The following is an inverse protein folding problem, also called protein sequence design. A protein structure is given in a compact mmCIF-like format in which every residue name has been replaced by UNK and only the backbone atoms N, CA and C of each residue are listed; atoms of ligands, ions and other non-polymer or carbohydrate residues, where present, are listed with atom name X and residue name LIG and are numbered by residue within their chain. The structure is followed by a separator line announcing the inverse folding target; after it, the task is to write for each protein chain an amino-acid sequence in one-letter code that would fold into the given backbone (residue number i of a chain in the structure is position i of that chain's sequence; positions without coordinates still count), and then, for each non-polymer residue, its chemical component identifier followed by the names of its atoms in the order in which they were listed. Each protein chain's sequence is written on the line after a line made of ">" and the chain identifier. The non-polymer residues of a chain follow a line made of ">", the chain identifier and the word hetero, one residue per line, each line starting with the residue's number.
data_IF_078784742665
#
_entry.id   IF_078784742665
#
_cell.length_a   1.000
_cell.length_b   1.000
_cell.length_c   1.000
_cell.angle_alpha   90.00
_cell.angle_beta   90.00
_cell.angle_gamma   90.00
#
_symmetry.space_group_name_H-M   'P 1'
#
loop_
_entity.id
_entity.type
_entity.pdbx_description
1 polymer ?
#
# COMPACT_ATOMS: atom_id res chain seq x y z
N UNK A 1 -9.27 4.33 21.44
CA UNK A 1 -8.38 4.82 22.93
C UNK A 1 -7.35 4.97 21.46
N UNK A 2 -6.80 4.16 20.73
CA UNK A 2 -5.20 4.47 19.74
C UNK A 2 -5.56 5.88 18.65
N UNK A 3 -6.91 5.86 18.60
CA UNK A 3 -6.98 6.82 17.53
C UNK A 3 -7.03 8.31 18.36
N UNK A 4 -7.41 8.52 19.69
CA UNK A 4 -7.29 9.43 20.73
C UNK A 4 -5.30 10.00 21.18
N UNK A 5 -4.67 9.07 21.53
CA UNK A 5 -3.53 8.48 21.49
C UNK A 5 -2.64 9.24 20.83
N UNK A 6 -3.07 8.97 19.53
CA UNK A 6 -2.55 9.64 18.22
C UNK A 6 -2.40 11.00 17.97
N UNK A 7 -3.50 11.82 18.31
CA UNK A 7 -3.93 12.60 18.00
C UNK A 7 -3.94 13.84 19.20
N UNK A 8 -3.24 13.12 20.54
CA UNK A 8 -2.73 14.03 21.51
C UNK A 8 -1.24 13.89 21.33
N UNK A 9 -1.04 13.52 20.18
CA UNK A 9 0.54 13.86 19.98
C UNK A 9 1.96 13.02 20.52
N UNK A 10 0.88 11.67 20.91
CA UNK A 10 2.08 10.41 21.23
C UNK A 10 2.95 10.31 19.96
N UNK A 11 4.21 10.61 20.21
CA UNK A 11 5.35 10.09 19.39
C UNK A 11 5.52 8.19 18.99
N UNK A 12 4.55 7.90 19.98
CA UNK A 12 4.61 6.06 19.42
C UNK A 12 4.14 6.14 17.81
N UNK A 13 5.15 5.46 17.23
CA UNK A 13 5.00 5.12 15.85
C UNK A 13 3.75 3.66 15.35
N UNK A 14 3.91 3.02 16.22
CA UNK A 14 3.63 1.65 15.96
C UNK A 14 2.62 1.26 17.21
N UNK A 15 1.49 0.95 16.68
CA UNK A 15 0.40 0.41 17.98
C UNK A 15 0.08 -1.17 17.33
N UNK A 16 0.28 -1.77 18.56
CA UNK A 16 -0.40 -3.36 17.97
C UNK A 16 -1.56 -3.84 18.83
N UNK A 17 -2.78 -4.00 18.24
CA UNK A 17 -4.24 -4.31 19.07
C UNK A 17 -4.49 -5.83 18.59
N UNK A 18 -4.80 -7.10 19.58
CA UNK A 18 -4.42 -7.71 19.39
C UNK A 18 -6.18 -8.48 19.97
N UNK A 19 -7.12 -9.47 18.95
CA UNK A 19 -8.26 -10.45 19.48
C UNK A 19 -8.16 -11.46 19.14
N UNK A 20 -8.18 -12.07 20.38
CA UNK A 20 -7.89 -13.25 20.12
C UNK A 20 -9.22 -14.32 20.02
N UNK A 21 -9.31 -16.10 19.92
CA UNK A 21 -10.36 -16.98 20.04
C UNK A 21 -10.32 -17.40 18.14
N UNK A 22 -9.13 -17.20 17.49
CA UNK A 22 -9.63 -17.80 15.92
C UNK A 22 -9.06 -19.20 16.04
N UNK A 23 -8.09 -19.88 16.94
CA UNK A 23 -7.70 -21.01 16.84
C UNK A 23 -9.11 -22.00 17.17
N UNK A 24 -9.84 -22.17 15.96
CA UNK A 24 -11.45 -23.37 16.27
C UNK A 24 -11.38 -24.10 16.00
N UNK A 25 -10.18 -25.25 16.06
CA UNK A 25 -10.40 -26.54 15.13
C UNK A 25 -11.50 -27.17 15.38
N UNK A 26 -12.62 -27.49 16.04
CA UNK A 26 -14.00 -27.35 15.91
C UNK A 26 -14.99 -26.58 15.68
N UNK A 27 -16.45 -26.24 15.34
CA UNK A 27 -17.74 -25.48 15.38
C UNK A 27 -16.98 -23.97 15.39
N UNK A 28 -16.15 -24.35 14.09
CA UNK A 28 -15.85 -22.58 13.67
C UNK A 28 -16.83 -22.37 12.76
N UNK A 29 -17.96 -22.72 12.06
CA UNK A 29 -19.05 -22.50 11.66
C UNK A 29 -19.90 -23.64 12.36
N UNK A 30 -21.21 -23.03 12.01
CA UNK A 30 -22.80 -23.76 12.64
C UNK A 30 -22.84 -25.58 11.93
N UNK A 31 -23.19 -26.39 12.70
CA UNK A 31 -23.33 -27.59 12.00
C UNK A 31 -24.38 -27.50 10.78
N UNK A 32 -25.43 -26.87 10.93
CA UNK A 32 -25.95 -26.39 10.02
C UNK A 32 -25.95 -24.75 10.05
N UNK A 33 -26.89 -24.29 8.45
CA UNK A 33 -27.23 -23.36 8.17
C UNK A 33 -25.61 -22.61 7.11
N UNK A 34 -25.63 -21.68 7.62
CA UNK A 34 -24.90 -20.72 6.40
C UNK A 34 -22.98 -20.12 7.28
N UNK A 35 -22.01 -21.00 6.81
CA UNK A 35 -21.09 -20.44 7.05
C UNK A 35 -20.37 -19.09 6.80
N UNK A 36 -21.55 -17.99 7.10
CA UNK A 36 -21.03 -16.63 7.58
C UNK A 36 -21.62 -16.06 8.58
N UNK A 37 -21.99 -17.54 9.64
CA UNK A 37 -22.44 -17.21 10.63
C UNK A 37 -21.50 -18.51 11.91
N UNK A 38 -22.03 -18.37 13.14
CA UNK A 38 -20.82 -19.45 13.42
C UNK A 38 -19.56 -18.05 14.84
N UNK A 39 -18.85 -18.71 15.18
CA UNK A 39 -17.84 -18.28 16.47
C UNK A 39 -16.65 -17.52 15.50
N UNK A 40 -16.18 -18.00 14.16
CA UNK A 40 -15.56 -17.33 13.57
C UNK A 40 -15.56 -16.06 12.76
N UNK A 41 -17.00 -16.17 12.44
CA UNK A 41 -17.85 -15.04 11.53
C UNK A 41 -18.13 -13.87 12.90
N UNK A 42 -18.49 -14.61 14.18
CA UNK A 42 -18.21 -13.36 14.53
C UNK A 42 -17.10 -12.53 15.32
N UNK A 43 -16.19 -13.55 15.48
CA UNK A 43 -14.80 -12.14 15.39
C UNK A 43 -14.29 -11.98 14.26
N UNK A 44 -14.53 -12.43 13.04
CA UNK A 44 -14.48 -11.48 11.71
C UNK A 44 -15.25 -10.28 11.81
N UNK A 45 -16.65 -10.00 12.27
CA UNK A 45 -17.65 -9.14 12.66
C UNK A 45 -16.89 -8.22 13.36
N UNK A 46 -16.36 -8.63 14.54
CA UNK A 46 -15.56 -7.62 15.78
C UNK A 46 -14.48 -7.11 15.38
N UNK A 47 -13.73 -7.81 14.29
CA UNK A 47 -12.67 -7.13 13.28
C UNK A 47 -13.02 -6.07 12.60
N UNK A 48 -14.61 -6.01 11.70
CA UNK A 48 -15.04 -5.40 10.75
C UNK A 48 -15.40 -3.72 11.45
N UNK A 49 -16.27 -4.45 13.13
CA UNK A 49 -16.89 -3.04 13.48
C UNK A 49 -15.55 -2.36 14.30
N UNK A 50 -14.82 -2.98 14.68
CA UNK A 50 -13.61 -2.17 15.36
C UNK A 50 -12.72 -1.59 14.28
N UNK A 51 -12.37 -1.71 13.00
CA UNK A 51 -11.75 -1.04 12.51
C UNK A 51 -12.61 0.01 11.66
N UNK A 52 -14.13 -0.20 11.48
CA UNK A 52 -15.08 0.82 11.42
C UNK A 52 -15.22 2.14 12.15
N UNK A 53 -15.10 1.98 13.63
CA UNK A 53 -15.06 2.27 14.67
C UNK A 53 -13.98 3.46 14.23
N UNK A 54 -12.59 2.78 14.38
CA UNK A 54 -11.10 3.26 14.57
C UNK A 54 -11.73 4.74 13.54
N UNK A 55 -11.95 3.60 12.09
CA UNK A 55 -11.20 4.87 11.24
C UNK A 55 -12.49 6.05 10.98
N UNK A 56 -13.68 5.55 12.02
CA UNK A 56 -14.74 6.61 11.70
C UNK A 56 -13.94 8.02 13.30
N UNK A 57 -13.12 7.32 14.37
CA UNK A 57 -12.24 8.38 15.13
C UNK A 57 -11.52 8.54 14.45
N UNK A 58 -10.60 8.11 13.62
CA UNK A 58 -9.66 9.03 13.10
C UNK A 58 -10.38 10.29 11.83
N UNK A 59 -11.46 9.97 11.24
CA UNK A 59 -11.96 11.00 10.66
C UNK A 59 -12.17 12.13 11.45
N UNK A 60 -12.67 11.80 12.60
CA UNK A 60 -13.70 13.35 13.47
C UNK A 60 -12.42 13.43 14.14
N UNK A 61 -11.05 13.13 14.03
CA UNK A 61 -10.07 13.27 14.85
C UNK A 61 -9.20 14.57 13.55
N UNK A 62 -9.59 14.59 12.55
CA UNK A 62 -9.00 14.68 11.41
C UNK A 62 -7.20 14.37 11.25
N UNK A 63 -7.36 13.04 11.56
CA UNK A 63 -5.91 12.60 11.58
C UNK A 63 -5.68 11.10 10.71
N UNK A 64 -7.00 10.80 9.82
CA UNK A 64 -6.76 10.01 9.20
C UNK A 64 -5.69 9.52 8.38
N UNK A 65 -5.16 10.86 7.58
CA UNK A 65 -3.95 10.87 6.73
C UNK A 65 -2.35 10.28 7.46
N UNK A 66 -2.46 10.34 8.69
CA UNK A 66 -1.33 9.69 9.60
C UNK A 66 -1.08 8.64 9.67
N UNK A 67 -2.27 7.78 9.79
CA UNK A 67 -2.60 6.59 10.30
C UNK A 67 -2.56 5.51 8.92
N UNK A 68 -2.06 4.77 9.09
CA UNK A 68 -2.41 3.22 8.19
C UNK A 68 -2.45 1.89 9.32
N UNK A 69 -3.37 0.99 8.66
CA UNK A 69 -3.04 -0.19 8.97
C UNK A 69 -3.32 -1.51 8.37
N UNK A 70 -2.90 -2.52 9.26
CA UNK A 70 -2.65 -3.93 8.55
C UNK A 70 -3.06 -4.77 9.60
N UNK A 71 -3.67 -5.81 9.46
CA UNK A 71 -4.27 -7.04 9.56
C UNK A 71 -2.94 -8.19 9.78
N UNK A 72 -2.70 -8.92 10.76
CA UNK A 72 -1.88 -9.68 10.60
C UNK A 72 -2.28 -11.18 11.10
N UNK A 73 -1.65 -11.99 11.05
CA UNK A 73 -1.85 -13.72 11.81
C UNK A 73 -0.84 -14.37 11.64
N UNK A 74 -0.53 -15.29 13.10
CA UNK A 74 0.82 -16.27 12.90
C UNK A 74 -0.14 -17.75 11.82
N UNK A 75 -1.19 -17.73 11.52
CA UNK A 75 -1.82 -19.09 10.39
C UNK A 75 -2.70 -18.14 9.61
N UNK A 76 -2.80 -19.05 9.11
CA UNK A 76 -4.28 -19.38 7.82
C UNK A 76 -5.13 -20.09 7.98
N UNK A 77 -6.21 -20.87 7.58
CA UNK A 77 -6.57 -21.93 7.61
C UNK A 77 -6.79 -22.62 6.46
N UNK A 78 -6.82 -23.88 6.45
CA UNK A 78 -6.86 -25.09 5.45
C UNK A 78 -8.11 -25.09 4.53
N UNK A 79 -8.43 -25.25 3.30
CA UNK A 79 -9.20 -25.42 2.61
C UNK A 79 -10.68 -26.03 2.76
N UNK A 80 -9.92 -27.30 3.13
CA UNK A 80 -11.41 -28.16 3.68
C UNK A 80 -11.59 -28.51 5.14
N UNK A 81 -13.23 -28.45 6.01
CA UNK A 81 -13.18 -28.67 7.16
C UNK A 81 -13.01 -30.21 7.42
N UNK A 82 -12.69 -30.01 8.64
CA UNK A 82 -12.58 -31.58 9.79
C UNK A 82 -13.92 -31.93 9.78
N UNK A 83 -13.81 -32.96 10.49
CA UNK A 83 -15.24 -33.56 11.21
C UNK A 83 -15.64 -33.59 12.38
N UNK A 84 -14.97 -32.28 12.98
CA UNK A 84 -15.19 -31.38 13.88
C UNK A 84 -15.74 -30.33 13.48
N UNK A 85 -16.46 -30.30 11.93
CA UNK A 85 -16.83 -28.47 11.04
C UNK A 85 -15.96 -27.29 12.01
N UNK A 86 -14.56 -27.66 11.96
CA UNK A 86 -13.73 -26.65 11.97
C UNK A 86 -12.67 -26.76 10.81
N UNK A 87 -11.32 -26.05 10.75
CA UNK A 87 -10.40 -26.26 10.16
C UNK A 87 -9.35 -25.87 10.77
N UNK A 88 -8.20 -26.58 10.34
CA UNK A 88 -6.86 -26.83 11.10
C UNK A 88 -6.54 -25.36 10.54
N UNK A 89 -4.90 -25.23 11.41
CA UNK A 89 -3.97 -23.92 10.65
C UNK A 89 -3.81 -24.03 9.43
N UNK A 90 -3.77 -23.52 8.52
CA UNK A 90 -3.10 -23.47 7.07
C UNK A 90 -2.18 -22.50 7.02
N UNK A 91 -1.21 -22.27 5.77
CA UNK A 91 0.05 -21.91 5.36
C UNK A 91 -0.52 -20.42 4.71
N UNK A 92 -1.59 -20.39 4.35
CA UNK A 92 -1.32 -18.58 3.99
C UNK A 92 -2.98 -17.84 4.32
N UNK A 93 -2.85 -16.81 4.85
CA UNK A 93 -4.67 -16.27 4.79
C UNK A 93 -4.37 -14.67 4.17
N UNK A 94 -5.63 -14.49 3.73
CA UNK A 94 -5.99 -12.91 3.17
C UNK A 94 -5.37 -12.04 4.50
N UNK A 95 -4.28 -10.76 4.04
CA UNK A 95 -4.06 -9.90 4.49
C UNK A 95 -4.73 -8.38 4.12
N UNK A 96 -5.25 -7.41 5.29
CA UNK A 96 -6.04 -6.06 4.99
C UNK A 96 -4.67 -5.00 5.53
N UNK A 97 -5.12 -4.26 4.49
CA UNK A 97 -4.09 -3.06 4.64
C UNK A 97 -5.48 -2.24 4.60
N UNK A 98 -5.55 -0.78 5.76
CA UNK A 98 -6.69 -0.40 5.37
C UNK A 98 -6.00 0.90 6.37
N UNK A 99 -7.25 2.30 5.56
CA UNK A 99 -6.51 3.56 6.02
C UNK A 99 -6.90 4.48 4.58
N UNK A 100 -6.92 5.62 5.23
CA UNK A 100 -6.94 7.03 4.18
C UNK A 100 -5.93 6.57 2.98
N UNK A 101 -4.86 6.21 3.66
CA UNK A 101 -3.58 5.97 2.40
C UNK A 101 -3.65 4.81 1.93
N UNK A 102 -4.06 3.72 2.19
CA UNK A 102 -4.35 2.66 1.75
C UNK A 102 -4.33 2.69 0.61
N UNK A 103 -4.27 1.76 -0.86
CA UNK A 103 -3.87 1.43 -1.86
C UNK A 103 -5.24 0.75 -2.22
N UNK A 104 -6.57 0.96 -2.69
CA UNK A 104 -7.68 0.23 -2.58
C UNK A 104 -7.51 -0.95 -3.88
N UNK A 105 -6.31 -1.73 -3.83
CA UNK A 105 -6.26 -2.81 -4.97
C UNK A 105 -6.74 -4.55 -4.24
N UNK A 106 -7.04 -5.49 -4.77
CA UNK A 106 -6.74 -6.34 -4.32
C UNK A 106 -5.21 -6.78 -5.24
N UNK A 107 -4.59 -7.55 -4.40
CA UNK A 107 -3.00 -7.54 -4.57
C UNK A 107 -3.33 -9.55 -4.76
N UNK A 108 -3.00 -10.17 -6.28
CA UNK A 108 -2.33 -11.61 -6.26
C UNK A 108 -4.16 -11.52 -6.68
N UNK A 109 -4.36 -12.67 -7.35
CA UNK A 109 -5.12 -13.58 -8.39
C UNK A 109 -5.95 -14.43 -7.17
N UNK A 110 -7.69 -14.37 -7.15
CA UNK A 110 -8.30 -15.24 -6.36
C UNK A 110 -7.53 -17.26 -6.68
N UNK A 111 -7.45 -17.52 -5.02
CA UNK A 111 -6.68 -18.38 -5.10
C UNK A 111 -7.62 -19.74 -5.93
N UNK A 112 -6.66 -20.87 -6.82
CA UNK A 112 -7.61 -22.26 -7.25
C UNK A 112 -7.30 -22.68 -6.00
N UNK A 113 -8.77 -23.17 -5.83
CA UNK A 113 -8.58 -24.36 -4.83
C UNK A 113 -8.96 -25.61 -5.54
N UNK A 114 -7.99 -26.71 -5.34
CA UNK A 114 -8.33 -28.48 -5.94
C UNK A 114 -9.89 -28.57 -5.95
N UNK A 115 -9.85 -29.34 -6.77
CA UNK A 115 -11.61 -29.92 -6.60
C UNK A 115 -11.48 -31.08 -5.74
N UNK A 116 -10.65 -31.73 -5.32
CA UNK A 116 -10.27 -32.88 -4.45
C UNK A 116 -9.27 -32.36 -3.42
N UNK A 117 -9.72 -31.15 -2.83
CA UNK A 117 -8.54 -30.89 -1.94
C UNK A 117 -9.17 -31.75 -1.03
N UNK A 118 -7.91 -32.41 -0.11
CA UNK A 118 -7.84 -32.90 1.13
C UNK A 118 -8.13 -31.87 2.72
N UNK A 119 -8.33 -32.68 3.65
CA UNK A 119 -8.61 -31.59 4.71
C UNK A 119 -6.92 -31.17 5.66
N UNK A 120 -6.13 -31.82 4.69
CA UNK A 120 -4.55 -31.37 5.00
C UNK A 120 -3.80 -30.76 4.12
N UNK A 121 -5.01 -29.89 3.17
CA UNK A 121 -4.59 -29.12 1.79
C UNK A 121 -4.25 -27.73 2.15
N UNK A 122 -3.07 -26.97 2.03
CA UNK A 122 -3.19 -25.80 2.48
C UNK A 122 -3.42 -24.17 0.68
N UNK A 123 -3.96 -22.98 0.95
CA UNK A 123 -4.08 -22.22 -0.22
C UNK A 123 -2.55 -22.15 -0.07
N UNK A 124 -2.01 -21.72 -1.65
CA UNK A 124 -0.66 -21.47 -1.85
C UNK A 124 -0.70 -19.78 -1.42
N UNK A 125 0.73 -19.85 -0.98
CA UNK A 125 0.74 -18.54 -0.54
C UNK A 125 1.55 -17.78 -2.21
N UNK A 126 0.77 -16.30 -2.48
CA UNK A 126 1.20 -15.58 -3.23
C UNK A 126 1.91 -14.64 -3.07
N UNK A 127 1.85 -14.45 -1.87
CA UNK A 127 2.88 -12.99 -1.73
C UNK A 127 3.61 -13.45 -0.73
N UNK A 128 4.74 -13.61 0.03
CA UNK A 128 5.00 -13.29 0.89
C UNK A 128 4.99 -11.81 2.17
N UNK A 129 4.20 -12.03 3.29
CA UNK A 129 4.38 -11.13 4.08
C UNK A 129 5.32 -10.33 4.07
N UNK A 130 6.62 -10.82 4.28
CA UNK A 130 7.49 -10.00 4.42
C UNK A 130 7.66 -8.58 2.99
N UNK A 131 7.16 -9.12 1.70
CA UNK A 131 7.07 -8.00 1.01
C UNK A 131 5.89 -7.08 1.18
N UNK A 132 4.62 -7.17 2.01
CA UNK A 132 3.95 -6.06 2.26
C UNK A 132 4.75 -5.32 3.60
N UNK A 133 5.60 -6.05 4.19
CA UNK A 133 6.12 -5.07 5.58
C UNK A 133 6.84 -4.58 5.10
N UNK A 134 8.06 -4.73 3.97
CA UNK A 134 9.26 -4.49 3.71
C UNK A 134 8.59 -3.07 2.44
N UNK A 135 7.42 -3.14 2.10
CA UNK A 135 6.76 -2.37 1.30
C UNK A 135 5.91 -1.20 2.10
N UNK A 136 5.23 -1.25 3.29
CA UNK A 136 5.07 -0.40 4.57
C UNK A 136 6.10 0.57 4.55
N UNK A 137 7.45 -0.56 5.45
CA UNK A 137 8.42 0.05 6.25
C UNK A 137 9.26 1.05 5.11
N UNK A 138 9.46 1.03 3.62
CA UNK A 138 9.86 1.88 2.55
C UNK A 138 9.04 3.12 2.31
N UNK A 139 7.45 2.65 2.24
CA UNK A 139 6.73 3.90 1.63
C UNK A 139 6.39 4.78 3.05
N UNK A 140 5.65 4.06 4.49
CA UNK A 140 5.02 4.83 5.06
C UNK A 140 5.97 5.98 6.11
N UNK A 141 7.32 4.96 6.49
CA UNK A 141 8.27 4.86 7.31
C UNK A 141 9.88 5.69 6.36
N UNK A 142 9.42 5.55 5.00
CA UNK A 142 10.45 6.38 4.16
C UNK A 142 11.85 5.37 4.39
N UNK A 143 12.41 4.46 5.03
CA UNK A 143 13.40 3.69 5.36
C UNK A 143 13.37 3.10 3.95
N UNK A 144 15.24 3.53 3.99
CA UNK A 144 16.19 3.37 2.64
C UNK A 144 16.20 1.59 2.43
N UNK A 145 16.28 1.74 1.35
CA UNK A 145 16.56 0.52 0.67
C UNK A 145 17.01 -0.54 1.04
N UNK A 146 18.41 -0.54 1.36
CA UNK A 146 19.85 -0.57 1.79
C UNK A 146 19.72 -1.20 3.31
N UNK A 147 18.89 -0.42 4.20
CA UNK A 147 18.59 -0.48 5.41
C UNK A 147 17.48 -1.71 5.26
N UNK A 148 16.32 -1.75 4.93
CA UNK A 148 15.46 -2.94 4.69
C UNK A 148 16.72 -4.16 3.97
N UNK A 149 17.32 -4.33 2.85
CA UNK A 149 17.70 -5.72 2.38
C UNK A 149 18.99 -6.06 4.25
N UNK A 150 19.62 -4.85 4.58
CA UNK A 150 20.55 -5.69 5.85
C UNK A 150 19.52 -6.56 6.82
N UNK A 151 18.45 -5.27 7.13
CA UNK A 151 17.44 -6.05 8.16
C UNK A 151 16.76 -7.34 7.98
N UNK A 152 16.72 -7.19 6.85
CA UNK A 152 15.79 -9.07 6.09
C UNK A 152 17.18 -9.94 5.81
N UNK A 153 18.00 -9.57 5.43
CA UNK A 153 19.05 -10.54 4.66
C UNK A 153 18.52 -10.52 3.33
N UNK A 154 17.79 -10.25 2.45
CA UNK A 154 17.46 -10.26 0.78
C UNK A 154 16.68 -9.15 0.60
N UNK A 155 16.50 -8.79 -0.71
CA UNK A 155 15.21 -7.61 -1.06
C UNK A 155 14.25 -8.93 -1.25
N UNK A 156 12.83 -7.83 -0.95
CA UNK A 156 11.41 -8.81 -1.08
C UNK A 156 10.77 -7.81 -2.51
N UNK A 157 10.37 -8.82 -3.23
CA UNK A 157 9.29 -8.33 -4.29
C UNK A 157 8.14 -6.77 -3.34
N UNK A 158 8.22 -6.15 -4.20
CA UNK A 158 7.32 -4.81 -4.16
C UNK A 158 6.07 -4.88 -4.00
N UNK A 159 5.39 -4.23 -3.27
CA UNK A 159 3.65 -4.63 -3.25
C UNK A 159 2.91 -3.42 -2.80
N UNK A 160 2.53 -2.95 -3.95
CA UNK A 160 1.89 -1.17 -3.78
C UNK A 160 0.61 -1.26 -2.97
N UNK A 161 1.04 -1.31 -1.64
CA UNK A 161 0.05 -1.21 -0.51
C UNK A 161 -0.40 0.34 0.16
N UNK A 162 0.05 1.21 -0.08
CA UNK A 162 0.25 2.49 -0.15
C UNK A 162 -0.19 3.13 -1.25
N UNK A 163 -0.80 3.74 -1.56
CA UNK A 163 -1.03 5.39 -2.58
C UNK A 163 -0.04 6.30 -2.73
N UNK A 164 0.71 6.00 -3.90
CA UNK A 164 1.69 6.99 -4.23
C UNK A 164 1.59 8.48 -4.22
N UNK A 165 0.65 8.84 -4.20
CA UNK A 165 0.37 10.23 -3.38
C UNK A 165 0.91 10.41 -2.60
N UNK A 166 0.53 9.47 -1.25
CA UNK A 166 1.03 9.92 0.04
C UNK A 166 2.74 10.02 -0.15
N UNK A 167 3.32 9.31 -1.12
CA UNK A 167 4.87 8.90 -1.24
C UNK A 167 5.59 10.35 -1.30
N UNK A 168 4.67 10.85 -3.28
CA UNK A 168 4.92 12.27 -3.21
C UNK A 168 4.49 13.30 -2.57
N UNK A 169 3.86 12.95 -1.87
CA UNK A 169 4.00 14.18 -0.59
C UNK A 169 4.94 13.85 0.57
N UNK A 170 6.11 14.52 0.72
CA UNK A 170 6.40 14.77 2.37
C UNK A 170 5.73 14.89 2.95
N UNK A 171 5.14 14.39 3.70
CA UNK A 171 4.10 15.09 4.61
C UNK A 171 4.31 16.46 5.32
N UNK A 172 3.93 17.28 4.87
CA UNK A 172 4.33 19.10 5.53
C UNK A 172 5.07 19.64 4.37
N UNK A 173 5.76 18.77 2.83
CA UNK A 173 6.55 19.56 1.76
C UNK A 173 5.41 20.71 0.76
N UNK A 174 5.82 21.77 1.08
CA UNK A 174 5.22 23.14 0.08
C UNK A 174 4.99 22.38 -1.20
N UNK A 175 4.04 22.24 -2.29
CA UNK A 175 4.04 22.22 -3.68
C UNK A 175 4.64 22.84 -4.34
N UNK A 176 5.72 22.36 -5.10
CA UNK A 176 6.11 22.82 -6.38
C UNK A 176 4.85 23.64 -7.85
N UNK A 177 5.13 25.14 -7.39
CA UNK A 177 4.20 25.65 -8.02
C UNK A 177 4.20 25.72 -9.57
N UNK A 178 2.70 25.49 -10.54
CA UNK A 178 3.03 25.57 -11.99
C UNK A 178 3.24 23.93 -12.44
N UNK A 179 3.29 23.22 -11.49
CA UNK A 179 3.52 21.76 -11.80
C UNK A 179 2.76 21.59 -13.03
N UNK A 180 2.74 21.37 -14.44
CA UNK A 180 2.00 20.55 -14.97
C UNK A 180 2.27 19.56 -16.05
N UNK A 181 1.46 18.89 -16.68
CA UNK A 181 2.18 17.61 -17.88
C UNK A 181 1.69 18.08 -19.09
N UNK A 182 1.98 18.33 -20.12
CA UNK A 182 1.36 18.13 -21.57
C UNK A 182 1.76 17.66 -22.64
N UNK A 183 1.37 17.21 -23.78
CA UNK A 183 0.23 16.81 -24.04
C UNK A 183 -0.28 15.86 -22.83
N UNK A 184 -1.36 15.39 -22.51
CA UNK A 184 -1.48 14.32 -21.48
C UNK A 184 -3.22 14.14 -21.57
N UNK A 185 -3.63 12.90 -22.98
CA UNK A 185 -2.27 11.77 -22.96
C UNK A 185 -1.05 11.93 -23.60
N UNK A 186 -0.22 11.69 -23.16
CA UNK A 186 1.14 11.87 -24.05
C UNK A 186 1.28 10.99 -25.33
N UNK A 187 1.87 11.14 -26.34
CA UNK A 187 2.13 10.53 -27.78
C UNK A 187 3.70 10.66 -27.71
N UNK A 188 4.30 9.36 -27.86
CA UNK A 188 5.86 9.87 -27.88
C UNK A 188 6.78 11.13 -27.10
N UNK A 189 5.97 12.01 -26.62
CA UNK A 189 6.46 13.30 -25.75
C UNK A 189 5.67 13.84 -25.53
N UNK A 190 5.86 14.09 -23.89
CA UNK A 190 5.50 15.23 -23.14
C UNK A 190 6.26 16.44 -22.48
N UNK A 191 5.67 17.17 -22.07
CA UNK A 191 6.76 18.08 -21.22
C UNK A 191 5.65 18.37 -20.00
N UNK A 192 6.77 18.79 -19.31
CA UNK A 192 6.57 18.98 -17.65
C UNK A 192 7.00 20.47 -17.58
N UNK A 193 5.93 21.34 -17.26
CA UNK A 193 6.29 22.82 -16.55
C UNK A 193 6.24 22.88 -14.84
N UNK A 194 6.91 23.82 -14.68
CA UNK A 194 6.93 24.34 -12.98
C UNK A 194 7.80 25.48 -13.10
N UNK A 195 7.55 25.66 -11.66
CA UNK A 195 8.17 27.52 -11.02
C UNK A 195 9.58 26.61 -10.54
N UNK A 196 10.68 26.96 -10.89
CA UNK A 196 11.41 26.69 -10.17
C UNK A 196 12.17 27.58 -8.74
N UNK A 197 12.66 27.96 -8.10
CA UNK A 197 13.11 28.85 -7.01
C UNK A 197 14.99 28.67 -6.92
N UNK A 198 15.78 27.45 -8.19
CA UNK A 198 17.38 27.67 -7.73
C UNK A 198 17.81 26.62 -7.01
N UNK A 199 17.10 25.46 -6.35
CA UNK A 199 17.19 24.56 -5.95
C UNK A 199 17.48 22.98 -6.66
N UNK A 200 18.24 22.32 -6.17
CA UNK A 200 18.46 20.68 -6.52
C UNK A 200 17.30 20.15 -7.12
N UNK A 201 16.55 20.09 -8.47
CA UNK A 201 15.49 19.32 -9.02
C UNK A 201 15.47 17.88 -9.65
N UNK A 202 14.47 16.97 -8.84
CA UNK A 202 14.89 15.67 -9.35
C UNK A 202 13.26 15.53 -10.18
N UNK A 203 13.49 15.03 -11.60
CA UNK A 203 12.53 14.55 -12.20
C UNK A 203 12.22 13.10 -12.61
N UNK A 204 11.19 12.50 -12.65
CA UNK A 204 10.95 11.13 -12.32
C UNK A 204 9.71 10.74 -13.17
N UNK A 205 9.52 9.74 -13.44
CA UNK A 205 8.31 9.00 -14.54
C UNK A 205 7.95 7.65 -13.04
N UNK A 206 7.27 7.35 -13.04
CA UNK A 206 6.74 5.91 -12.06
C UNK A 206 5.93 5.22 -12.58
N UNK A 207 5.66 3.62 -12.88
CA UNK A 207 4.73 3.08 -13.61
C UNK A 207 3.80 2.90 -12.23
N UNK A 208 2.61 2.26 -12.72
CA UNK A 208 1.73 1.88 -11.34
C UNK A 208 2.00 1.40 -10.21
N UNK A 209 2.86 0.43 -10.00
CA UNK A 209 3.73 -0.63 -9.15
C UNK A 209 4.50 0.53 -8.08
N UNK A 210 4.75 1.91 -8.66
CA UNK A 210 5.81 2.89 -8.32
C UNK A 210 7.02 2.75 -8.70
N UNK A 211 7.62 1.68 -9.58
CA UNK A 211 8.66 1.64 -10.19
C UNK A 211 9.16 3.21 -10.66
N UNK A 212 10.80 3.27 -10.89
CA UNK A 212 11.03 4.31 -11.65
C UNK A 212 11.20 4.01 -12.80
N UNK A 213 10.87 4.45 -13.98
CA UNK A 213 11.00 3.56 -15.23
C UNK A 213 11.65 5.10 -16.03
N UNK A 214 11.68 6.24 -15.77
CA UNK A 214 12.18 7.21 -16.62
C UNK A 214 12.94 8.38 -15.04
N UNK A 215 13.88 8.53 -15.63
CA UNK A 215 14.35 9.92 -15.01
C UNK A 215 15.26 10.65 -16.13
N UNK A 216 14.42 12.12 -15.62
CA UNK A 216 14.43 13.43 -16.60
C UNK A 216 15.56 14.64 -16.19
N UNK A 217 15.51 14.74 -15.11
CA UNK A 217 16.55 15.44 -13.96
C UNK A 217 16.67 14.75 -12.96
N UNK A 218 18.03 14.45 -12.53
CA UNK A 218 19.10 13.42 -11.52
C UNK A 218 19.50 14.55 -10.66
N UNK A 219 18.55 15.61 -9.76
CA UNK A 219 19.46 16.32 -8.63
C UNK A 219 20.35 17.07 -9.13
N UNK A 220 20.30 17.80 -9.89
CA UNK A 220 20.75 18.89 -10.62
C UNK A 220 19.84 20.56 -10.47
N UNK A 221 20.35 21.30 -10.27
CA UNK A 221 19.90 23.10 -9.69
C UNK A 221 19.30 23.50 -10.87
N UNK A 222 18.26 24.22 -11.15
CA UNK A 222 18.02 24.62 -12.35
C UNK A 222 17.64 25.96 -11.80
N UNK A 223 17.74 27.00 -13.39
CA UNK A 223 18.03 28.50 -13.05
C UNK A 223 16.65 29.16 -12.57
N UNK A 224 16.83 29.86 -11.69
CA UNK A 224 15.23 30.27 -10.64
C UNK A 224 13.85 30.71 -11.89
N UNK A 225 12.86 30.28 -11.61
CA UNK A 225 12.25 30.60 -12.55
C UNK A 225 10.97 29.49 -13.52
N UNK A 226 10.51 29.65 -14.28
CA UNK A 226 9.99 28.66 -14.91
C UNK A 226 10.65 27.92 -16.07
N UNK A 227 10.74 26.37 -15.54
CA UNK A 227 11.18 25.29 -16.41
C UNK A 227 10.31 24.41 -17.36
N UNK A 228 10.72 24.40 -18.34
CA UNK A 228 10.18 23.27 -19.63
C UNK A 228 11.53 22.15 -20.08
N UNK A 229 10.86 21.14 -18.88
CA UNK A 229 11.49 19.90 -19.44
C UNK A 229 10.67 18.38 -20.06
N UNK A 230 11.01 18.37 -21.30
CA UNK A 230 10.64 17.64 -22.02
C UNK A 230 10.95 16.13 -22.05
N UNK A 231 9.55 15.40 -21.97
CA UNK A 231 9.17 13.81 -21.23
C UNK A 231 9.22 13.19 -22.68
N UNK A 232 10.22 12.56 -22.91
CA UNK A 232 10.48 11.76 -24.00
C UNK A 232 9.73 9.92 -23.28
N UNK A 233 8.56 9.83 -23.47
CA UNK A 233 7.65 8.57 -23.58
C UNK A 233 7.96 7.56 -24.25
N UNK A 234 8.42 7.47 -25.05
CA UNK A 234 9.15 6.39 -26.37
C UNK A 234 9.16 5.44 -25.47
N UNK A 235 8.82 3.95 -26.31
CA UNK A 235 9.12 2.69 -25.67
C UNK A 235 8.39 2.32 -24.52
N UNK A 236 7.86 3.13 -24.02
CA UNK A 236 7.25 3.13 -22.53
C UNK A 236 5.89 2.13 -22.88
N UNK A 237 5.02 1.11 -22.27
CA UNK A 237 4.07 0.74 -22.39
C UNK A 237 2.84 1.61 -22.08
N UNK A 238 1.50 1.08 -23.10
CA UNK A 238 0.71 2.95 -23.16
C UNK A 238 -0.35 2.07 -21.42
N UNK A 239 0.06 2.82 -21.11
CA UNK A 239 -0.80 3.14 -19.20
C UNK A 239 -0.45 4.10 -18.62
N UNK A 240 -0.84 3.87 -17.46
CA UNK A 240 -0.95 5.60 -16.57
C UNK A 240 0.34 5.32 -15.86
N UNK A 241 1.20 6.79 -16.11
CA UNK A 241 2.22 6.70 -14.81
C UNK A 241 2.02 8.17 -14.16
N UNK A 242 3.12 8.27 -13.29
CA UNK A 242 3.08 8.66 -11.63
C UNK A 242 4.34 10.16 -12.80
N UNK A 243 4.36 10.98 -13.03
CA UNK A 243 5.22 12.11 -13.03
C UNK A 243 5.79 13.04 -11.87
N UNK A 244 6.46 12.95 -11.17
CA UNK A 244 7.06 13.67 -10.18
C UNK A 244 8.29 14.61 -9.82
N UNK A 245 7.76 15.71 -9.67
CA UNK A 245 9.01 16.42 -9.37
C UNK A 245 9.41 16.91 -8.17
N UNK A 246 10.63 16.70 -7.68
CA UNK A 246 11.40 17.41 -6.39
C UNK A 246 12.53 18.44 -6.41
N UNK A 247 11.58 19.59 -5.53
CA UNK A 247 12.46 20.47 -5.50
C UNK A 247 13.55 21.06 -4.12
N UNK A 248 14.66 20.39 -3.96
CA UNK A 248 14.97 20.30 -2.17
C UNK A 248 13.71 19.79 -1.32
N UNK A 249 13.20 20.54 -0.68
CA UNK A 249 12.26 19.92 0.08
C UNK A 249 10.58 20.26 -0.20
N UNK A 250 10.56 20.64 -1.30
CA UNK A 250 8.96 20.54 -2.56
C UNK A 250 9.14 19.75 -3.12
N UNK A 251 7.94 19.41 -3.77
CA UNK A 251 7.10 17.90 -4.15
C UNK A 251 6.17 18.21 -4.87
N UNK A 252 5.80 17.52 -6.13
CA UNK A 252 4.60 17.49 -6.95
C UNK A 252 4.35 16.31 -7.44
N UNK A 253 3.25 15.59 -7.60
CA UNK A 253 2.97 14.91 -8.70
C UNK A 253 1.71 15.16 -9.61
N UNK A 254 1.79 14.43 -10.49
CA UNK A 254 0.72 14.24 -11.50
C UNK A 254 0.27 13.09 -12.57
N UNK A 255 -0.83 12.58 -12.57
CA UNK A 255 -0.93 11.43 -13.35
C UNK A 255 -0.48 11.71 -15.07
N UNK A 256 -0.10 11.04 -15.44
CA UNK A 256 0.16 11.18 -17.02
C UNK A 256 -0.42 9.51 -17.81
N UNK A 257 -0.79 9.73 -18.86
CA UNK A 257 -1.33 8.93 -19.42
C UNK A 257 -0.47 8.69 -20.46
N UNK A 258 0.09 7.42 -20.84
CA UNK A 258 0.60 7.33 -22.01
C UNK A 258 -0.19 6.92 -23.61
N UNK A 259 -0.25 6.33 -24.08
CA UNK A 259 -1.06 6.05 -25.25
C UNK A 259 0.37 5.94 -26.85
N UNK A 260 -0.13 4.77 -27.47
CA UNK A 260 0.29 4.54 -28.68
C UNK A 260 0.32 5.86 -29.66
#
# INVERSE_FOLDING_TARGET
>A
MVAQLVAGGLSTRIYVCQLGGFDLHSSQVPTTGSTTTGAHATLLGKIADGINAFQDDLRRLGIQDRVIGLTFSEFGRRIKANSGYGTDHGAAAPLLVFGAQANPLVHGPNPQLPANAGVNDNVAMQVDFRSVYTSILKDWFQVPQATLNQLFGQAFPYVPVIKQTALATTPGAAPVAGFSVYPNPAVGQATALFESQGEAVQLSLFDGLGREVRRYVAGRTLGTGPQRVPLDVRGLAPSTYHCVVREGSRSSALVVVVSD
#
